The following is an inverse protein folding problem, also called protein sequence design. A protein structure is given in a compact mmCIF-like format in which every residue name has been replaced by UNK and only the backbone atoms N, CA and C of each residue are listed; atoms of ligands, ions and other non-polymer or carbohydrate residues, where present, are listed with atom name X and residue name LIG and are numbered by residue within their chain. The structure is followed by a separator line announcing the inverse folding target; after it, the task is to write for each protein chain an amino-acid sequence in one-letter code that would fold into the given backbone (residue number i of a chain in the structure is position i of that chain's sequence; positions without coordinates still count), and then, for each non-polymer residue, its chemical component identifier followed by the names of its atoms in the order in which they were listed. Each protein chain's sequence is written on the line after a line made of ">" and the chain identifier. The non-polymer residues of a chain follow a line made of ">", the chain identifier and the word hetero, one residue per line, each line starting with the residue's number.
data_IF_199235322864
#
_entry.id   IF_199235322864
#
_cell.length_a   1.000
_cell.length_b   1.000
_cell.length_c   1.000
_cell.angle_alpha   90.00
_cell.angle_beta   90.00
_cell.angle_gamma   90.00
#
_symmetry.space_group_name_H-M   'P 1'
#
loop_
_entity.id
_entity.type
_entity.pdbx_description
1 polymer ?
#
# COMPACT_ATOMS: atom_id res chain seq x y z
N UNK A 1 -21.03 14.77 75.30
CA UNK A 1 -20.09 13.33 75.06
C UNK A 1 -20.80 13.01 73.28
N UNK A 2 -19.89 13.00 72.42
CA UNK A 2 -20.57 12.65 70.97
C UNK A 2 -21.33 13.64 69.58
N UNK A 3 -21.01 14.85 69.33
CA UNK A 3 -21.04 15.54 68.60
C UNK A 3 -20.13 15.81 68.10
N UNK A 4 -19.00 15.90 68.26
CA UNK A 4 -17.93 16.10 67.40
C UNK A 4 -16.76 15.04 66.80
N UNK A 5 -17.09 13.72 66.79
CA UNK A 5 -16.43 12.63 65.86
C UNK A 5 -17.24 12.41 64.42
N UNK A 6 -18.30 13.29 64.41
CA UNK A 6 -19.00 12.74 62.76
C UNK A 6 -18.94 13.76 61.93
N UNK A 7 -18.04 15.01 61.98
CA UNK A 7 -17.07 15.37 61.04
C UNK A 7 -15.96 15.44 60.98
N UNK A 8 -14.94 14.35 61.00
CA UNK A 8 -13.64 14.28 60.91
C UNK A 8 -13.71 12.60 60.02
N UNK A 9 -15.44 11.77 59.69
CA UNK A 9 -15.64 11.32 58.87
C UNK A 9 -15.60 11.37 57.82
N UNK A 10 -16.35 12.73 56.94
CA UNK A 10 -16.47 13.45 55.74
C UNK A 10 -15.33 13.92 55.02
N UNK A 11 -14.03 14.38 55.76
CA UNK A 11 -13.52 15.19 55.22
C UNK A 11 -12.30 13.43 54.99
N UNK A 12 -11.88 12.47 55.18
CA UNK A 12 -11.12 11.53 54.20
C UNK A 12 -11.33 10.92 53.20
N UNK A 13 -12.60 10.98 52.71
CA UNK A 13 -13.26 10.41 51.54
C UNK A 13 -13.37 11.16 50.15
N UNK A 14 -12.50 12.27 50.46
CA UNK A 14 -12.63 13.19 49.49
C UNK A 14 -10.46 13.05 48.68
N UNK A 15 -10.00 12.22 49.24
CA UNK A 15 -8.44 12.03 48.66
C UNK A 15 -9.02 10.71 48.03
N UNK A 16 -9.12 10.16 47.65
CA UNK A 16 -9.03 8.99 46.88
C UNK A 16 -9.65 9.14 45.56
N UNK A 17 -9.88 10.10 45.25
CA UNK A 17 -9.90 11.05 43.45
C UNK A 17 -8.30 10.40 43.03
N UNK A 18 -8.12 9.10 42.66
CA UNK A 18 -7.02 7.98 42.43
C UNK A 18 -6.74 9.16 41.08
N UNK A 19 -5.65 9.55 40.97
CA UNK A 19 -4.41 10.06 39.26
C UNK A 19 -5.03 8.33 38.83
N UNK A 20 -5.95 8.60 38.24
CA UNK A 20 -5.58 7.95 36.69
C UNK A 20 -4.85 8.37 35.99
N UNK A 21 -3.89 7.24 35.33
CA UNK A 21 -3.01 8.25 34.23
C UNK A 21 -4.11 8.89 33.45
N UNK A 22 -3.75 10.21 32.98
CA UNK A 22 -4.46 11.38 32.27
C UNK A 22 -4.60 9.95 30.93
N UNK A 23 -5.88 10.46 31.00
CA UNK A 23 -6.70 9.65 29.67
C UNK A 23 -6.03 10.01 28.27
N UNK A 24 -5.48 8.98 27.65
CA UNK A 24 -4.64 9.74 26.23
C UNK A 24 -6.05 10.08 25.18
N UNK A 25 -5.79 11.19 25.15
CA UNK A 25 -6.52 12.33 24.84
C UNK A 25 -6.73 12.05 23.55
N UNK A 26 -7.95 11.34 23.46
CA UNK A 26 -8.74 11.32 22.21
C UNK A 26 -9.81 12.15 21.99
N UNK A 27 -9.48 12.90 20.90
CA UNK A 27 -10.77 13.62 20.29
C UNK A 27 -11.83 13.07 19.79
N UNK A 28 -13.12 13.17 20.16
CA UNK A 28 -14.09 12.85 19.39
C UNK A 28 -15.05 13.50 18.71
N UNK A 29 -15.04 13.14 17.38
CA UNK A 29 -15.35 13.74 16.43
C UNK A 29 -16.87 12.76 16.25
N UNK A 30 -17.71 13.72 15.37
CA UNK A 30 -19.00 12.92 14.27
C UNK A 30 -18.43 12.75 12.91
N UNK A 31 -18.81 11.80 12.43
CA UNK A 31 -18.89 11.21 11.00
C UNK A 31 -20.23 11.98 10.16
N UNK A 32 -19.88 13.10 9.10
CA UNK A 32 -21.04 13.68 8.27
C UNK A 32 -21.08 12.84 7.04
N UNK A 33 -22.42 11.88 6.88
CA UNK A 33 -23.51 11.00 5.79
C UNK A 33 -24.63 11.16 5.98
N UNK A 34 -25.02 10.62 4.90
CA UNK A 34 -26.09 9.96 4.58
C UNK A 34 -26.94 9.15 5.69
N UNK A 35 -27.35 9.01 6.97
CA UNK A 35 -27.34 8.11 7.95
C UNK A 35 -27.28 8.44 9.24
N UNK A 36 -26.86 7.42 10.48
CA UNK A 36 -27.04 8.03 12.09
C UNK A 36 -25.58 8.54 11.96
N UNK A 37 -25.59 9.71 13.01
CA UNK A 37 -24.21 10.25 13.10
C UNK A 37 -23.61 9.46 13.62
N UNK A 38 -22.29 8.79 13.75
CA UNK A 38 -21.58 7.96 14.11
C UNK A 38 -20.38 8.54 14.35
N UNK A 39 -19.97 8.55 15.76
CA UNK A 39 -19.13 9.05 16.63
C UNK A 39 -17.56 8.21 16.37
N UNK A 40 -16.37 8.79 16.03
CA UNK A 40 -15.47 8.39 15.52
C UNK A 40 -14.61 9.21 16.56
N UNK A 41 -13.29 8.60 16.89
CA UNK A 41 -12.45 9.22 17.51
C UNK A 41 -11.20 8.89 16.72
N UNK A 42 -10.01 10.40 16.67
CA UNK A 42 -9.22 10.45 15.94
C UNK A 42 -7.29 9.76 17.24
N UNK A 43 -7.05 8.76 16.36
CA UNK A 43 -5.54 8.86 17.42
C UNK A 43 -4.83 9.37 17.10
N UNK A 44 -4.41 10.53 18.99
CA UNK A 44 -3.16 11.34 18.97
C UNK A 44 -1.94 11.18 18.30
N UNK A 45 -1.65 9.85 17.88
CA UNK A 45 -0.21 9.51 17.41
C UNK A 45 -0.26 9.20 16.36
N UNK A 46 0.19 9.98 15.42
CA UNK A 46 0.72 9.66 13.96
C UNK A 46 1.83 8.60 13.73
N UNK A 47 2.21 7.75 12.96
CA UNK A 47 3.57 6.78 13.56
C UNK A 47 4.57 6.81 12.44
N UNK A 48 4.38 7.68 11.12
CA UNK A 48 5.26 8.18 10.36
C UNK A 48 4.61 9.69 9.59
N UNK A 49 5.56 10.69 9.22
CA UNK A 49 5.13 11.47 8.22
C UNK A 49 4.19 11.08 7.09
N UNK A 50 4.83 9.25 6.28
CA UNK A 50 3.94 9.00 5.33
C UNK A 50 3.29 8.20 5.49
N UNK A 51 2.33 8.29 6.40
CA UNK A 51 0.60 7.71 7.10
C UNK A 51 0.17 8.46 7.75
N UNK A 52 -1.02 8.29 7.67
CA UNK A 52 -2.17 8.57 7.46
C UNK A 52 -2.69 8.12 8.94
N UNK A 53 -3.04 9.42 10.24
CA UNK A 53 -4.24 8.93 10.85
C UNK A 53 -5.61 8.19 11.00
N UNK A 54 -5.59 7.10 11.16
CA UNK A 54 -6.91 6.31 10.82
C UNK A 54 -8.29 6.64 12.84
N UNK A 55 -9.39 6.68 11.50
CA UNK A 55 -10.14 6.67 12.49
C UNK A 55 -10.96 5.75 13.22
N UNK A 56 -10.98 5.20 14.76
CA UNK A 56 -11.97 4.50 15.38
C UNK A 56 -13.31 4.94 15.60
N UNK A 57 -13.82 4.07 15.53
CA UNK A 57 -14.11 2.64 15.29
C UNK A 57 -14.20 2.27 13.83
N UNK A 58 -12.53 1.32 14.02
CA UNK A 58 -12.25 1.06 12.46
C UNK A 58 -12.90 0.05 11.53
N UNK A 59 -13.68 0.85 10.70
CA UNK A 59 -14.26 0.60 9.38
C UNK A 59 -13.71 -0.33 8.51
N UNK A 60 -13.75 -1.72 7.83
CA UNK A 60 -13.02 -2.04 7.24
C UNK A 60 -13.32 -1.58 5.91
N UNK A 61 -13.06 -1.92 4.69
CA UNK A 61 -13.25 -1.54 3.47
C UNK A 61 -14.25 -2.36 2.95
N UNK A 62 -15.38 -1.58 1.98
CA UNK A 62 -16.59 -2.45 1.45
C UNK A 62 -16.20 -3.41 0.56
N UNK A 63 -14.62 -3.39 -0.04
CA UNK A 63 -14.10 -4.40 -0.86
C UNK A 63 -13.04 -5.26 -0.14
N UNK A 64 -13.06 -6.13 1.37
CA UNK A 64 -12.55 -6.11 2.31
C UNK A 64 -11.84 -7.79 1.74
N UNK A 65 -10.57 -7.70 1.67
CA UNK A 65 -9.91 -9.10 1.26
C UNK A 65 -9.75 -9.72 -0.53
N UNK A 66 -10.33 -8.47 -0.86
CA UNK A 66 -10.58 -9.09 -2.56
C UNK A 66 -9.37 -8.81 -3.13
N UNK A 67 -8.26 -7.97 -2.26
CA UNK A 67 -7.03 -7.58 -2.82
C UNK A 67 -5.90 -8.63 -3.42
N UNK A 68 -6.18 -9.75 -1.95
CA UNK A 68 -5.48 -11.23 -1.47
C UNK A 68 -6.05 -11.94 -2.77
N UNK A 69 -6.73 -12.07 -3.10
CA UNK A 69 -7.22 -13.56 -4.19
C UNK A 69 -6.75 -12.83 -6.24
N UNK A 70 -6.47 -11.21 -5.91
CA UNK A 70 -6.33 -10.42 -6.72
C UNK A 70 -5.39 -10.14 -7.81
N UNK A 71 -4.15 -9.77 -6.99
CA UNK A 71 -3.08 -9.80 -7.29
C UNK A 71 -1.93 -10.94 -7.65
N UNK A 72 -1.28 -11.12 -7.81
CA UNK A 72 0.32 -11.85 -8.17
C UNK A 72 1.07 -12.43 -6.71
N UNK A 73 1.30 -11.15 -6.39
CA UNK A 73 2.72 -11.29 -5.76
C UNK A 73 1.71 -10.72 -3.71
N UNK A 74 2.38 -10.95 -2.92
CA UNK A 74 1.98 -10.88 -1.57
C UNK A 74 2.85 -9.27 -1.49
N UNK A 75 4.17 -9.12 -2.34
CA UNK A 75 4.78 -7.93 -2.80
C UNK A 75 4.04 -7.08 -3.08
N UNK A 76 3.29 -7.39 -4.14
CA UNK A 76 2.22 -6.71 -4.66
C UNK A 76 1.40 -5.85 -3.85
N UNK A 77 0.88 -6.96 -3.23
CA UNK A 77 -0.44 -6.07 -2.22
C UNK A 77 -0.01 -5.22 -1.11
N UNK A 78 1.02 -5.42 -0.56
CA UNK A 78 1.59 -4.37 0.54
C UNK A 78 2.10 -2.92 -0.27
N UNK A 79 2.99 -3.11 -1.54
CA UNK A 79 3.13 -2.01 -2.48
C UNK A 79 2.11 -0.96 -3.23
N UNK A 80 0.95 -1.96 -3.62
CA UNK A 80 -0.09 -1.27 -4.11
C UNK A 80 -1.09 -0.62 -3.12
N UNK A 81 -1.35 -1.09 -1.63
CA UNK A 81 -1.78 -0.12 -0.76
C UNK A 81 -1.06 0.75 -0.33
N UNK A 82 0.35 0.73 -0.31
CA UNK A 82 1.57 1.85 0.86
C UNK A 82 1.47 2.89 -0.20
N UNK A 83 1.93 2.26 -1.34
CA UNK A 83 2.14 3.23 -2.78
C UNK A 83 0.99 4.24 -3.08
N UNK A 84 -0.29 3.53 -2.99
CA UNK A 84 -1.43 4.19 -3.05
C UNK A 84 -1.40 5.74 -2.06
N UNK A 85 -1.11 5.04 -0.79
CA UNK A 85 -0.72 6.31 0.36
C UNK A 85 0.09 7.35 -0.13
N UNK A 86 1.44 6.76 -0.33
CA UNK A 86 1.97 7.76 -1.00
C UNK A 86 2.02 8.82 -1.78
N UNK A 87 1.21 8.24 -3.17
CA UNK A 87 0.45 9.08 -4.14
C UNK A 87 -0.49 10.14 -3.92
N UNK A 88 -1.19 9.76 -2.90
CA UNK A 88 -2.05 10.10 -2.06
C UNK A 88 -1.82 11.69 -1.51
N UNK A 89 -0.66 11.66 -1.18
CA UNK A 89 0.41 12.83 0.04
C UNK A 89 0.17 14.03 -1.13
N UNK A 90 0.43 13.76 -2.89
CA UNK A 90 0.88 14.99 -3.57
C UNK A 90 -0.78 15.94 -3.20
N UNK A 91 -1.70 15.31 -3.15
CA UNK A 91 -2.80 16.10 -2.97
C UNK A 91 -3.73 16.07 -1.87
N UNK A 92 -3.60 15.34 -0.43
CA UNK A 92 -4.34 15.19 0.56
C UNK A 92 -3.17 14.86 1.67
N UNK A 93 -2.79 16.59 2.12
CA UNK A 93 -1.53 15.99 3.57
C UNK A 93 -2.08 15.25 4.50
N UNK A 94 -1.11 14.55 4.98
CA UNK A 94 -1.29 13.97 6.32
C UNK A 94 -1.70 14.53 7.57
N UNK A 95 -1.27 15.44 7.95
CA UNK A 95 -0.97 16.91 9.01
C UNK A 95 -2.70 16.81 8.78
N UNK A 96 -3.51 17.08 7.89
CA UNK A 96 -4.89 17.46 7.93
C UNK A 96 -6.11 16.58 7.42
N UNK A 97 -5.65 15.81 6.40
CA UNK A 97 -6.43 14.24 6.33
C UNK A 97 -6.66 13.30 7.18
N UNK A 98 -7.39 12.24 7.47
CA UNK A 98 -7.52 10.98 7.91
C UNK A 98 -7.60 10.33 6.92
N UNK A 99 -7.09 9.32 7.18
CA UNK A 99 -7.04 7.83 6.40
C UNK A 99 -8.34 6.91 6.88
N UNK A 100 -9.20 6.19 5.88
CA UNK A 100 -10.36 5.20 6.17
C UNK A 100 -10.34 4.38 4.93
N UNK A 101 -10.27 3.55 5.03
CA UNK A 101 -10.79 2.24 3.73
C UNK A 101 -12.01 2.24 2.84
N UNK A 102 -11.64 1.76 1.85
CA UNK A 102 -12.92 2.28 0.55
C UNK A 102 -14.38 2.13 1.44
N UNK A 103 -15.06 2.78 1.04
CA UNK A 103 -16.55 2.87 1.34
C UNK A 103 -17.45 3.06 0.70
N UNK A 104 -17.16 3.26 -0.63
CA UNK A 104 -18.10 3.86 -1.84
C UNK A 104 -18.57 2.77 -2.75
N UNK A 105 -17.16 2.14 -3.17
CA UNK A 105 -17.10 1.02 -4.15
C UNK A 105 -17.21 -0.20 -3.74
N UNK A 106 -18.28 -1.10 -3.54
CA UNK A 106 -18.85 -2.45 -2.99
C UNK A 106 -18.36 -3.34 -3.89
N UNK A 107 -17.62 -4.35 -2.76
CA UNK A 107 -17.15 -5.60 -3.18
C UNK A 107 -17.67 -6.12 -5.22
N UNK A 108 -18.82 -6.07 -4.67
CA UNK A 108 -19.84 -6.42 -5.76
C UNK A 108 -19.66 -5.61 -7.44
N UNK A 109 -19.53 -4.27 -6.81
CA UNK A 109 -19.54 -3.48 -8.08
C UNK A 109 -17.70 -3.87 -8.79
N UNK A 110 -17.17 -3.73 -7.70
CA UNK A 110 -15.45 -4.10 -8.05
C UNK A 110 -15.49 -5.66 -9.22
N UNK A 111 -16.06 -6.78 -8.67
CA UNK A 111 -16.49 -7.72 -9.08
C UNK A 111 -17.05 -7.48 -10.71
N UNK A 112 -18.04 -6.89 -10.74
CA UNK A 112 -18.50 -6.60 -12.36
C UNK A 112 -17.31 -6.07 -13.06
N UNK A 113 -16.84 -4.53 -12.18
CA UNK A 113 -15.51 -3.97 -13.11
C UNK A 113 -14.69 -4.53 -13.62
N UNK A 114 -14.17 -5.93 -12.70
CA UNK A 114 -13.04 -6.97 -12.94
C UNK A 114 -13.27 -7.66 -14.16
N UNK A 115 -14.56 -7.69 -14.71
CA UNK A 115 -15.01 -8.63 -15.64
C UNK A 115 -14.52 -8.64 -17.06
N UNK A 116 -14.90 -9.43 -17.70
CA UNK A 116 -14.66 -9.17 -19.14
C UNK A 116 -16.02 -8.30 -19.88
N UNK A 117 -16.02 -7.52 -20.42
CA UNK A 117 -17.15 -6.59 -21.33
C UNK A 117 -17.45 -8.32 -22.39
N UNK A 118 -18.91 -7.95 -22.06
CA UNK A 118 -19.55 -9.11 -23.06
C UNK A 118 -20.21 -8.27 -24.61
N UNK A 119 -20.19 -9.27 -25.45
CA UNK A 119 -21.06 -8.92 -26.48
C UNK A 119 -22.23 -8.56 -26.61
N UNK A 120 -23.02 -8.19 -27.25
CA UNK A 120 -24.39 -8.23 -26.99
C UNK A 120 -25.37 -9.92 -27.20
N UNK A 121 -24.22 -10.39 -27.98
CA UNK A 121 -24.50 -12.12 -28.04
C UNK A 121 -24.52 -12.47 -26.81
N UNK A 122 -23.26 -12.68 -25.98
CA UNK A 122 -23.22 -13.10 -24.64
C UNK A 122 -23.95 -12.65 -23.81
N UNK A 123 -24.21 -11.19 -23.85
CA UNK A 123 -25.27 -10.42 -23.03
C UNK A 123 -27.05 -11.49 -22.75
N UNK A 124 -27.32 -12.14 -24.21
CA UNK A 124 -28.50 -12.24 -24.30
C UNK A 124 -28.23 -13.85 -23.86
N UNK A 125 -27.04 -14.12 -23.87
CA UNK A 125 -27.10 -16.00 -23.57
C UNK A 125 -26.89 -15.70 -21.82
N UNK A 126 -26.34 -14.80 -21.70
CA UNK A 126 -26.11 -14.92 -20.02
C UNK A 126 -27.35 -14.06 -19.10
N UNK A 127 -28.36 -13.73 -20.30
CA UNK A 127 -29.76 -12.89 -20.29
C UNK A 127 -29.51 -11.64 -18.83
N UNK A 128 -28.38 -11.24 -19.21
CA UNK A 128 -28.10 -9.88 -18.78
C UNK A 128 -28.64 -8.79 -19.53
N UNK A 129 -28.76 -7.53 -18.99
CA UNK A 129 -29.32 -6.33 -19.50
C UNK A 129 -27.77 -5.76 -20.46
N UNK A 130 -28.23 -4.80 -21.02
CA UNK A 130 -26.97 -4.14 -21.42
C UNK A 130 -26.22 -3.00 -19.76
N UNK A 131 -27.56 -2.52 -19.25
CA UNK A 131 -26.62 -1.87 -18.16
C UNK A 131 -25.52 -2.58 -16.86
N UNK A 132 -25.94 -3.62 -17.52
CA UNK A 132 -24.92 -4.88 -16.29
C UNK A 132 -24.00 -5.40 -16.84
N UNK A 133 -23.75 -4.83 -18.49
CA UNK A 133 -22.28 -5.35 -18.94
C UNK A 133 -20.68 -4.08 -18.49
N UNK A 134 -21.17 -4.23 -17.28
CA UNK A 134 -19.90 -3.35 -16.86
C UNK A 134 -18.71 -3.36 -16.78
N UNK A 135 -17.87 -4.76 -17.17
CA UNK A 135 -16.69 -4.88 -17.54
C UNK A 135 -16.01 -4.53 -18.11
N UNK A 136 -14.70 -3.89 -17.63
CA UNK A 136 -13.76 -3.27 -17.79
C UNK A 136 -12.49 -4.14 -18.59
N UNK A 137 -12.65 -5.18 -18.48
CA UNK A 137 -11.67 -5.82 -19.22
C UNK A 137 -11.61 -6.23 -20.42
N UNK A 138 -11.37 -6.61 -21.44
CA UNK A 138 -12.02 -6.94 -22.93
C UNK A 138 -12.29 -7.97 -23.57
N UNK A 139 -13.28 -7.83 -24.39
CA UNK A 139 -14.61 -8.94 -25.04
C UNK A 139 -13.38 -10.13 -25.44
N UNK A 140 -13.95 -11.13 -24.84
CA UNK A 140 -13.33 -12.32 -25.63
C UNK A 140 -14.21 -12.84 -26.32
N UNK A 141 -14.22 -12.75 -27.93
CA UNK A 141 -15.75 -13.09 -28.93
C UNK A 141 -15.03 -14.42 -29.32
N UNK A 142 -14.93 -15.44 -28.00
CA UNK A 142 -14.92 -16.80 -28.60
C UNK A 142 -13.94 -17.02 -30.16
N UNK A 143 -13.41 -16.30 -30.72
CA UNK A 143 -13.12 -16.49 -32.08
C UNK A 143 -11.61 -17.01 -31.91
N UNK A 144 -11.39 -18.24 -32.50
CA UNK A 144 -9.60 -18.60 -33.15
C UNK A 144 -9.40 -19.22 -31.47
N UNK A 145 -7.91 -20.07 -31.74
CA UNK A 145 -7.45 -20.97 -30.98
C UNK A 145 -7.50 -19.88 -29.26
N UNK A 146 -7.22 -20.94 -28.23
CA UNK A 146 -7.71 -20.28 -27.21
C UNK A 146 -5.90 -19.31 -26.25
N UNK A 147 -5.04 -19.92 -27.18
CA UNK A 147 -3.89 -18.72 -27.04
C UNK A 147 -3.91 -17.22 -27.99
N UNK A 148 -4.64 -17.62 -29.20
CA UNK A 148 -4.53 -16.09 -29.87
C UNK A 148 -5.87 -14.97 -29.72
N UNK A 149 -6.73 -16.16 -28.55
CA UNK A 149 -7.72 -15.05 -27.77
C UNK A 149 -7.28 -14.27 -26.65
N UNK A 150 -6.40 -15.16 -25.74
CA UNK A 150 -5.80 -14.20 -24.61
C UNK A 150 -4.56 -13.82 -24.96
N UNK A 151 -4.21 -13.38 -25.97
CA UNK A 151 -2.76 -12.89 -26.35
C UNK A 151 -3.78 -11.18 -27.14
N UNK A 152 -4.98 -11.94 -27.87
CA UNK A 152 -5.53 -10.74 -28.06
C UNK A 152 -6.75 -9.96 -27.34
N UNK A 153 -7.01 -10.28 -26.29
CA UNK A 153 -7.80 -9.88 -25.05
C UNK A 153 -7.25 -10.34 -23.90
N UNK A 154 -6.14 -10.06 -23.24
CA UNK A 154 -5.78 -10.22 -21.71
C UNK A 154 -6.35 -9.74 -20.72
N UNK A 155 -6.39 -10.08 -19.84
CA UNK A 155 -7.06 -9.23 -18.32
C UNK A 155 -6.20 -8.17 -18.43
N UNK A 156 -5.97 -7.48 -18.88
CA UNK A 156 -5.51 -5.91 -18.25
C UNK A 156 -5.70 -5.64 -16.79
N UNK A 157 -6.97 -5.58 -16.30
CA UNK A 157 -7.03 -4.82 -15.10
C UNK A 157 -7.14 -6.19 -13.99
N UNK A 158 -6.66 -6.45 -12.85
CA UNK A 158 -6.34 -7.56 -12.17
C UNK A 158 -7.33 -6.81 -10.82
N UNK A 159 -7.16 -5.71 -10.41
CA UNK A 159 -7.71 -5.04 -9.03
C UNK A 159 -8.20 -3.98 -9.36
N UNK A 160 -9.16 -3.33 -8.57
CA UNK A 160 -9.05 -1.97 -8.01
C UNK A 160 -9.06 -1.71 -6.55
N UNK A 161 -8.55 -0.50 -5.93
CA UNK A 161 -8.41 -0.26 -4.61
C UNK A 161 -9.43 0.88 -4.06
N UNK A 162 -9.75 1.54 -3.03
CA UNK A 162 -10.06 2.46 -2.86
C UNK A 162 -9.71 3.20 -1.23
N UNK A 163 -8.86 4.52 -1.69
CA UNK A 163 -8.80 4.84 -0.38
C UNK A 163 -9.64 6.32 -0.54
N UNK A 164 -10.15 6.30 0.89
CA UNK A 164 -10.82 7.55 1.32
C UNK A 164 -10.13 8.54 2.60
N UNK A 165 -10.22 9.76 2.41
CA UNK A 165 -9.29 10.74 2.94
C UNK A 165 -10.57 11.68 3.64
N UNK A 166 -10.62 11.72 5.10
CA UNK A 166 -11.36 12.94 5.59
C UNK A 166 -11.03 14.01 6.46
N UNK A 167 -11.44 15.10 5.99
CA UNK A 167 -11.28 16.48 6.89
C UNK A 167 -12.00 16.64 8.16
N UNK A 168 -11.65 17.13 9.04
CA UNK A 168 -12.59 17.92 10.05
C UNK A 168 -13.29 18.91 8.98
N UNK A 169 -14.41 19.50 9.78
CA UNK A 169 -15.10 20.46 9.03
C UNK A 169 -15.20 21.78 10.72
N UNK A 170 -16.23 23.06 10.30
CA UNK A 170 -15.70 24.25 11.32
C UNK A 170 -16.77 23.74 12.82
N UNK A 171 -17.71 22.41 12.71
CA UNK A 171 -18.40 21.99 13.72
C UNK A 171 -17.87 21.05 14.32
N UNK A 172 -16.53 21.01 14.41
CA UNK A 172 -16.09 19.50 14.63
C UNK A 172 -16.90 17.86 14.37
N UNK A 173 -16.73 17.43 12.45
CA UNK A 173 -17.35 16.92 12.35
C UNK A 173 -16.24 16.44 11.13
N UNK A 174 -16.81 14.61 10.97
CA UNK A 174 -15.49 15.09 9.55
C UNK A 174 -16.45 14.04 8.63
N UNK A 175 -15.72 15.18 7.21
CA UNK A 175 -16.52 14.66 6.18
C UNK A 175 -15.49 14.07 5.22
N UNK A 176 -15.84 13.31 4.06
CA UNK A 176 -15.41 12.79 2.65
C UNK A 176 -15.02 14.02 1.75
N UNK A 177 -13.47 14.38 1.80
CA UNK A 177 -12.50 15.27 1.29
C UNK A 177 -12.23 14.99 0.34
N UNK A 178 -12.01 13.69 0.13
CA UNK A 178 -11.07 13.37 -1.07
C UNK A 178 -10.94 12.00 -0.85
N UNK A 179 -10.59 11.22 -2.18
CA UNK A 179 -10.46 9.90 -2.32
C UNK A 179 -9.50 9.28 -3.86
N UNK A 180 -8.26 8.17 -3.59
CA UNK A 180 -7.32 7.63 -4.16
C UNK A 180 -8.26 6.44 -4.65
N UNK A 181 -8.43 5.89 -6.35
CA UNK A 181 -8.56 5.00 -6.56
C UNK A 181 -7.06 4.40 -7.16
N UNK A 182 -7.01 3.08 -6.99
CA UNK A 182 -5.64 2.59 -7.37
C UNK A 182 -6.31 1.39 -8.10
N UNK A 183 -5.74 1.26 -9.74
CA UNK A 183 -6.10 0.26 -10.69
C UNK A 183 -4.81 -0.29 -10.71
N UNK A 184 -4.85 -1.65 -10.19
CA UNK A 184 -3.22 -2.70 -10.14
C UNK A 184 -4.02 -3.66 -11.83
N UNK A 185 -2.84 -3.32 -12.67
CA UNK A 185 -3.02 -4.07 -13.74
C UNK A 185 -1.58 -5.17 -14.25
N UNK A 186 -2.25 -5.70 -14.96
CA UNK A 186 -1.25 -7.56 -15.16
C UNK A 186 -0.22 -6.89 -16.26
N UNK A 187 0.69 -6.59 -16.08
CA UNK A 187 2.56 -7.02 -16.48
C UNK A 187 2.60 -8.58 -17.65
N UNK A 188 1.68 -8.88 -16.90
CA UNK A 188 1.56 -11.02 -17.44
C UNK A 188 0.52 -11.05 -16.99
N UNK A 189 -0.26 -11.77 -18.23
CA UNK A 189 -1.58 -12.20 -18.48
C UNK A 189 -1.24 -13.92 -18.60
N UNK A 190 -2.12 -14.64 -17.19
CA UNK A 190 -2.08 -16.07 -17.00
C UNK A 190 -3.60 -16.84 -17.57
N UNK A 191 -3.27 -18.14 -18.70
CA UNK A 191 -4.48 -18.28 -18.95
C UNK A 191 -3.88 -19.93 -18.92
N UNK A 192 -5.35 -20.62 -18.76
CA UNK A 192 -5.44 -22.30 -19.14
C UNK A 192 -5.76 -22.45 -20.09
N UNK A 193 -5.52 -23.40 -20.90
CA UNK A 193 -5.67 -24.15 -22.19
C UNK A 193 -7.04 -25.29 -21.68
N UNK A 194 -7.32 -25.63 -20.72
CA UNK A 194 -8.09 -26.95 -20.37
C UNK A 194 -8.12 -26.33 -18.89
N UNK A 195 -9.29 -27.17 -18.33
CA UNK A 195 -9.65 -27.10 -16.83
C UNK A 195 -8.94 -28.06 -16.45
N UNK A 196 -8.05 -27.39 -15.10
CA UNK A 196 -6.36 -27.98 -14.64
C UNK A 196 -5.29 -28.58 -15.27
N UNK A 197 -5.27 -28.14 -16.14
CA UNK A 197 -4.36 -28.00 -17.53
C UNK A 197 -3.20 -27.10 -16.62
N UNK A 198 -1.86 -27.48 -17.48
CA UNK A 198 -0.81 -26.23 -17.62
C UNK A 198 -1.17 -25.08 -17.62
N UNK A 199 -0.43 -23.50 -17.20
CA UNK A 199 -0.77 -22.28 -17.10
C UNK A 199 0.31 -22.04 -17.87
N UNK A 200 -0.32 -21.07 -18.77
CA UNK A 200 0.40 -20.61 -19.89
C UNK A 200 0.41 -18.80 -19.07
N UNK A 201 1.55 -17.86 -19.93
CA UNK A 201 1.35 -16.46 -19.69
C UNK A 201 1.43 -15.74 -21.17
N UNK A 202 1.06 -14.65 -20.83
CA UNK A 202 1.36 -13.49 -21.94
C UNK A 202 2.08 -12.31 -21.14
N UNK A 203 3.04 -11.91 -21.83
CA UNK A 203 3.76 -10.96 -21.45
C UNK A 203 3.12 -9.67 -22.10
N UNK A 204 2.72 -8.51 -21.12
CA UNK A 204 2.19 -7.62 -21.72
C UNK A 204 3.16 -6.69 -22.16
N UNK A 205 3.35 -5.91 -23.55
CA UNK A 205 4.28 -5.03 -23.46
C UNK A 205 4.04 -3.49 -22.42
N UNK A 206 4.75 -2.94 -22.46
CA UNK A 206 4.20 -1.67 -21.10
C UNK A 206 3.59 -0.91 -21.12
N UNK A 207 4.02 -0.29 -22.73
CA UNK A 207 3.25 0.72 -22.97
C UNK A 207 1.53 0.38 -23.93
N UNK A 208 1.27 -1.15 -24.05
CA UNK A 208 -0.02 -1.38 -24.02
C UNK A 208 -0.18 -1.51 -22.26
N UNK A 209 -0.14 -1.77 -21.16
CA UNK A 209 -0.50 -2.04 -20.00
C UNK A 209 -0.85 -0.24 -19.65
N UNK A 210 -0.06 0.57 -19.59
CA UNK A 210 -0.43 2.17 -19.72
C UNK A 210 -1.02 2.70 -20.71
N UNK A 211 -1.29 2.19 -21.51
CA UNK A 211 -2.39 2.60 -23.07
C UNK A 211 -3.66 2.11 -22.34
N UNK A 212 -3.43 0.87 -21.76
CA UNK A 212 -5.23 0.04 -21.71
C UNK A 212 -5.40 0.42 -20.21
N UNK A 213 -4.69 0.88 -19.60
CA UNK A 213 -4.77 1.57 -17.94
C UNK A 213 -5.20 2.96 -17.67
N UNK A 214 -4.54 3.55 -18.70
CA UNK A 214 -5.33 4.93 -19.01
C UNK A 214 -6.93 5.10 -19.50
N UNK A 215 -7.22 4.10 -20.48
CA UNK A 215 -8.40 3.84 -20.61
C UNK A 215 -9.42 3.55 -20.14
N UNK A 216 -9.35 2.63 -19.08
CA UNK A 216 -10.14 2.51 -18.15
C UNK A 216 -10.02 3.19 -16.79
N UNK A 217 -9.16 4.15 -16.71
CA UNK A 217 -9.17 4.91 -15.60
C UNK A 217 -10.14 6.05 -16.59
N UNK A 218 -10.01 6.18 -17.30
CA UNK A 218 -11.35 7.06 -18.22
C UNK A 218 -12.87 6.63 -17.80
N UNK A 219 -13.03 5.36 -18.40
CA UNK A 219 -14.08 5.12 -17.83
C UNK A 219 -14.41 4.82 -16.25
N UNK A 220 -13.64 4.39 -15.19
CA UNK A 220 -13.90 4.41 -13.79
C UNK A 220 -14.12 5.84 -13.10
N UNK A 221 -13.24 6.79 -13.64
CA UNK A 221 -13.82 8.36 -13.61
C UNK A 221 -14.99 8.68 -13.96
N UNK A 222 -15.70 8.08 -15.16
CA UNK A 222 -17.16 8.66 -15.60
C UNK A 222 -18.03 7.98 -14.25
N UNK A 223 -17.97 6.66 -13.96
CA UNK A 223 -18.48 5.85 -12.66
C UNK A 223 -18.54 6.60 -11.53
N UNK A 224 -17.17 7.15 -11.19
CA UNK A 224 -17.21 7.32 -10.09
C UNK A 224 -18.07 8.92 -9.89
N UNK A 225 -18.00 9.54 -10.61
CA UNK A 225 -18.80 10.99 -10.46
C UNK A 225 -20.44 10.77 -10.50
N UNK A 226 -20.79 9.16 -10.63
CA UNK A 226 -22.21 8.53 -10.96
C UNK A 226 -22.54 8.10 -9.24
N UNK A 227 -21.22 8.12 -8.68
CA UNK A 227 -21.46 7.35 -7.40
C UNK A 227 -21.54 8.57 -6.59
N UNK A 228 -22.76 8.15 -5.50
CA UNK A 228 -23.19 8.80 -4.15
C UNK A 228 -21.81 8.57 -3.14
N UNK A 229 -21.36 9.52 -2.72
CA UNK A 229 -20.38 10.13 -1.71
C UNK A 229 -18.74 10.46 -2.93
N UNK A 230 -19.01 9.86 -3.55
CA UNK A 230 -17.77 10.14 -5.04
C UNK A 230 -17.79 11.57 -5.82
N UNK A 231 -19.18 11.70 -6.20
CA UNK A 231 -19.72 12.89 -7.21
C UNK A 231 -18.95 13.54 -6.94
N UNK A 232 -18.65 14.56 -5.71
CA UNK A 232 -18.39 16.09 -5.35
C UNK A 232 -17.46 16.32 -4.78
N UNK A 233 -16.25 15.24 -4.68
CA UNK A 233 -15.33 15.15 -3.91
C UNK A 233 -14.14 15.16 -5.33
N UNK A 234 -12.85 15.56 -5.28
CA UNK A 234 -11.19 15.24 -5.58
C UNK A 234 -11.32 13.89 -5.46
N UNK A 235 -10.88 13.24 -6.67
CA UNK A 235 -10.35 12.14 -6.33
C UNK A 235 -8.82 11.54 -7.58
N UNK A 236 -8.28 10.81 -7.04
CA UNK A 236 -7.06 10.91 -7.53
C UNK A 236 -7.14 8.87 -8.34
N UNK A 237 -6.99 9.19 -9.59
CA UNK A 237 -6.85 7.75 -10.04
C UNK A 237 -5.04 7.02 -10.33
N UNK A 238 -4.88 5.95 -9.78
CA UNK A 238 -3.20 5.78 -10.00
C UNK A 238 -3.59 4.21 -10.90
N UNK A 239 -2.28 4.23 -11.66
CA UNK A 239 -1.94 2.80 -12.24
C UNK A 239 -1.07 2.49 -11.59
N UNK A 240 -0.75 0.85 -11.10
CA UNK A 240 -0.11 0.25 -10.79
C UNK A 240 -0.13 -1.06 -11.44
N UNK A 241 1.46 -0.94 -12.22
CA UNK A 241 1.65 -2.49 -12.77
C UNK A 241 2.28 -3.19 -11.96
N UNK A 242 1.92 -4.37 -11.68
CA UNK A 242 2.08 -5.70 -10.98
C UNK A 242 3.21 -6.77 -11.69
N UNK A 243 4.13 -6.77 -10.84
CA UNK A 243 4.92 -8.09 -11.19
C UNK A 243 4.47 -9.00 -11.53
N UNK A 244 5.37 -9.91 -12.06
CA UNK A 244 4.74 -11.83 -12.32
C UNK A 244 4.58 -12.17 -11.27
N UNK A 245 4.00 -13.59 -11.43
CA UNK A 245 3.87 -14.71 -10.09
C UNK A 245 5.02 -14.94 -8.85
N UNK A 246 6.34 -15.12 -9.93
CA UNK A 246 7.56 -15.66 -9.55
C UNK A 246 8.30 -14.34 -9.16
N UNK A 247 8.27 -13.12 -9.38
CA UNK A 247 8.47 -11.63 -8.99
C UNK A 247 9.00 -12.02 -7.67
N UNK A 248 10.07 -11.85 -6.93
CA UNK A 248 10.75 -11.82 -6.00
C UNK A 248 10.80 -9.88 -5.11
N UNK A 249 10.42 -9.08 -6.02
CA UNK A 249 10.22 -7.90 -5.56
C UNK A 249 8.68 -7.32 -6.39
N UNK A 250 8.11 -6.62 -5.44
CA UNK A 250 6.71 -6.14 -5.94
C UNK A 250 6.83 -4.57 -7.30
N UNK A 251 5.92 -5.12 -7.89
CA UNK A 251 5.16 -3.84 -9.41
C UNK A 251 5.34 -2.48 -8.83
N UNK A 252 4.98 -1.56 -9.59
CA UNK A 252 5.30 0.00 -8.74
C UNK A 252 4.14 0.60 -9.48
N UNK A 253 4.21 2.00 -9.30
CA UNK A 253 3.42 2.89 -9.82
C UNK A 253 3.65 3.00 -11.06
N UNK A 254 3.12 3.69 -12.04
CA UNK A 254 3.43 3.98 -13.08
C UNK A 254 3.13 5.45 -13.84
N UNK A 255 1.47 5.77 -13.54
CA UNK A 255 1.02 7.02 -13.64
C UNK A 255 0.05 7.22 -12.81
N UNK A 256 0.10 8.71 -12.33
CA UNK A 256 -1.69 8.79 -12.02
C UNK A 256 -2.32 10.16 -12.66
N UNK A 257 -3.56 10.59 -12.15
CA UNK A 257 -4.62 11.70 -12.70
C UNK A 257 -4.88 11.93 -11.05
N UNK A 258 -5.56 13.32 -11.40
CA UNK A 258 -5.86 13.63 -10.21
C UNK A 258 -7.39 14.73 -11.34
N UNK A 259 -8.30 14.74 -10.48
CA UNK A 259 -9.86 15.12 -11.10
C UNK A 259 -10.63 15.86 -9.97
N UNK A 260 -10.55 17.52 -10.09
CA UNK A 260 -10.48 18.19 -9.51
C UNK A 260 -12.38 18.14 -8.89
N UNK A 261 -13.39 18.58 -8.36
CA UNK A 261 -14.42 18.81 -7.81
C UNK A 261 -15.28 18.60 -9.39
N UNK A 262 -16.01 17.80 -9.35
CA UNK A 262 -17.20 18.25 -10.90
C UNK A 262 -16.36 17.96 -11.90
N UNK A 263 -15.23 17.25 -11.83
CA UNK A 263 -14.60 16.91 -13.05
C UNK A 263 -15.02 15.40 -13.77
N UNK A 264 -15.40 15.59 -14.99
CA UNK A 264 -15.77 13.84 -15.57
C UNK A 264 -14.94 13.42 -16.32
N UNK A 265 -13.63 14.01 -16.59
CA UNK A 265 -12.59 13.24 -17.86
C UNK A 265 -11.38 14.06 -17.18
N UNK A 266 -10.65 12.81 -17.79
CA UNK A 266 -9.12 13.28 -17.43
C UNK A 266 -8.07 14.23 -18.26
N UNK A 267 -7.74 14.96 -17.54
CA UNK A 267 -6.95 16.16 -18.63
C UNK A 267 -5.46 15.95 -18.61
N UNK A 268 -4.95 15.53 -17.90
CA UNK A 268 -3.47 15.15 -18.03
C UNK A 268 -3.10 13.96 -16.71
N UNK A 269 -1.78 13.17 -16.73
CA UNK A 269 -0.85 12.33 -16.07
C UNK A 269 -0.05 12.80 -16.06
N UNK A 270 0.28 12.78 -14.51
CA UNK A 270 1.45 12.40 -14.03
C UNK A 270 2.09 11.11 -14.38
N UNK A 271 3.72 10.98 -14.93
CA UNK A 271 4.11 9.81 -15.31
C UNK A 271 4.69 9.53 -13.31
N UNK A 272 5.11 8.66 -13.21
CA UNK A 272 5.66 7.73 -11.70
C UNK A 272 6.77 7.11 -12.75
N UNK A 273 7.92 6.79 -12.37
CA UNK A 273 8.98 6.58 -12.62
C UNK A 273 9.54 5.93 -11.58
N UNK A 274 8.82 4.90 -10.85
CA UNK A 274 9.03 4.02 -9.69
C UNK A 274 9.87 2.88 -9.93
N UNK A 275 10.82 1.85 -9.69
CA UNK A 275 11.16 0.91 -10.09
C UNK A 275 11.89 -0.27 -9.20
N UNK A 276 11.23 -0.78 -8.72
CA UNK A 276 12.29 -1.92 -7.26
C UNK A 276 13.17 -2.85 -8.12
N UNK A 277 14.52 -2.63 -7.73
CA UNK A 277 15.56 -3.66 -7.72
C UNK A 277 16.19 -4.68 -6.39
N UNK A 278 16.55 -5.41 -6.74
CA UNK A 278 17.27 -6.32 -5.81
C UNK A 278 18.42 -6.20 -6.03
N UNK A 279 19.26 -6.14 -4.49
CA UNK A 279 21.01 -6.09 -4.45
C UNK A 279 20.95 -7.08 -3.74
N UNK A 280 22.44 -7.71 -3.92
CA UNK A 280 22.87 -7.84 -5.61
C UNK A 280 22.35 -8.16 -6.17
N UNK A 281 21.92 -7.63 -7.64
CA UNK A 281 21.65 -8.17 -8.95
C UNK A 281 22.48 -7.89 -10.24
N UNK A 282 22.27 -8.56 -11.23
CA UNK A 282 22.88 -7.91 -12.73
C UNK A 282 22.05 -6.70 -13.29
N UNK A 283 20.92 -7.02 -12.77
CA UNK A 283 19.62 -5.65 -13.28
C UNK A 283 20.54 -4.27 -12.58
N UNK A 284 20.48 -3.94 -11.22
CA UNK A 284 21.03 -3.21 -10.22
C UNK A 284 22.86 -2.58 -10.98
N UNK A 285 23.36 -3.80 -10.76
CA UNK A 285 24.89 -3.64 -11.55
C UNK A 285 24.56 -2.53 -12.69
N UNK A 286 23.95 -3.17 -13.50
CA UNK A 286 23.28 -2.24 -14.81
C UNK A 286 23.11 -0.97 -14.63
N UNK A 287 21.76 -0.78 -14.00
CA UNK A 287 21.35 0.15 -14.19
C UNK A 287 21.84 1.26 -13.04
N UNK A 288 22.00 0.80 -12.00
CA UNK A 288 22.19 0.92 -10.39
C UNK A 288 23.78 1.29 -10.06
N UNK A 289 24.89 0.82 -10.71
CA UNK A 289 26.51 0.77 -10.26
C UNK A 289 26.78 0.70 -9.18
N UNK A 290 26.90 2.38 -8.65
CA UNK A 290 27.62 2.97 -7.70
C UNK A 290 26.46 2.22 -6.33
N UNK A 291 25.30 2.56 -6.30
CA UNK A 291 24.42 2.07 -5.32
C UNK A 291 24.59 0.00 -5.31
N UNK A 292 24.81 -0.62 -6.15
CA UNK A 292 24.95 -1.85 -5.95
C UNK A 292 26.44 -2.29 -5.40
N UNK A 293 27.85 -1.59 -5.95
CA UNK A 293 28.77 -1.54 -5.47
C UNK A 293 28.54 -1.56 -3.73
N UNK A 294 28.15 -0.34 -3.13
CA UNK A 294 28.38 -0.08 -1.97
C UNK A 294 27.44 -1.48 -1.11
N UNK A 295 26.18 -1.68 -1.93
CA UNK A 295 25.19 -2.52 -1.34
C UNK A 295 26.52 -3.93 -1.10
N UNK A 296 27.55 -4.67 -2.51
CA UNK A 296 28.58 -5.27 -2.53
C UNK A 296 29.42 -5.43 -0.92
N UNK A 297 30.36 -3.79 -1.33
CA UNK A 297 31.23 -3.62 0.40
C UNK A 297 30.26 -4.00 1.37
N UNK A 298 29.03 -3.15 2.08
CA UNK A 298 28.53 -3.80 3.02
C UNK A 298 28.60 -5.01 3.32
N UNK A 299 28.20 -6.38 2.03
CA UNK A 299 28.05 -7.40 2.44
C UNK A 299 29.24 -7.98 3.10
N UNK A 300 29.90 -7.42 1.88
CA UNK A 300 31.82 -7.79 1.66
C UNK A 300 32.01 -7.93 3.46
N UNK A 301 31.99 -6.47 4.15
CA UNK A 301 32.25 -6.40 5.23
C UNK A 301 31.41 -7.08 6.68
N UNK A 302 30.25 -8.01 6.43
CA UNK A 302 29.80 -8.25 7.26
C UNK A 302 30.43 -10.09 7.22
N UNK A 303 30.45 -10.79 5.93
CA UNK A 303 30.81 -11.58 5.73
C UNK A 303 32.09 -12.38 6.22
N UNK A 304 32.88 -10.56 6.24
CA UNK A 304 34.50 -11.17 6.77
C UNK A 304 34.35 -11.39 8.09
N UNK A 305 33.51 -10.75 9.12
CA UNK A 305 33.38 -10.61 10.59
C UNK A 305 32.63 -12.31 11.24
N UNK A 306 31.69 -12.08 10.08
CA UNK A 306 30.56 -13.44 10.47
C UNK A 306 30.76 -14.37 9.46
N UNK A 307 31.21 -15.66 9.86
CA UNK A 307 30.91 -17.19 8.94
C UNK A 307 29.44 -17.43 8.73
N UNK A 308 29.03 -17.86 7.39
CA UNK A 308 28.21 -18.12 7.07
C UNK A 308 26.96 -17.43 6.84
N UNK A 309 27.24 -16.09 6.69
CA UNK A 309 25.70 -15.13 6.23
C UNK A 309 25.54 -14.70 4.62
N UNK A 310 25.27 -16.06 3.87
CA UNK A 310 25.04 -15.61 2.48
C UNK A 310 24.06 -14.76 2.04
N UNK A 311 22.75 -15.25 2.99
CA UNK A 311 21.47 -14.42 2.54
C UNK A 311 21.07 -12.94 2.71
N UNK A 312 22.07 -12.20 3.00
CA UNK A 312 22.04 -10.94 2.61
C UNK A 312 21.57 -10.07 1.55
N UNK A 313 19.92 -9.48 1.61
CA UNK A 313 19.63 -9.47 0.27
C UNK A 313 18.89 -7.93 0.75
N UNK A 314 19.11 -6.94 -0.70
CA UNK A 314 18.38 -6.00 -0.46
C UNK A 314 17.27 -5.83 -1.48
N UNK A 315 16.35 -5.37 -1.10
CA UNK A 315 15.38 -4.43 -1.96
C UNK A 315 15.13 -2.74 -1.99
N UNK A 316 15.67 -2.04 -3.42
CA UNK A 316 15.74 -0.93 -3.43
C UNK A 316 15.09 -0.50 -4.37
N UNK A 317 13.89 0.67 -3.93
CA UNK A 317 13.16 1.21 -4.51
C UNK A 317 13.94 2.16 -5.46
N UNK A 318 13.48 2.58 -6.50
CA UNK A 318 14.57 4.24 -7.63
C UNK A 318 13.09 4.69 -7.66
N UNK A 319 13.31 6.08 -7.77
CA UNK A 319 12.27 6.70 -8.41
C UNK A 319 13.10 7.75 -9.54
N UNK A 320 12.74 7.09 -11.04
CA UNK A 320 14.01 7.98 -12.19
C UNK A 320 15.70 6.93 -11.82
N UNK A 321 16.77 7.56 -11.77
CA UNK A 321 17.64 7.35 -10.85
C UNK A 321 18.41 7.29 -9.64
N UNK A 322 17.51 7.67 -8.72
CA UNK A 322 17.87 8.15 -7.35
C UNK A 322 17.10 7.45 -6.47
N UNK A 323 17.76 6.71 -5.73
CA UNK A 323 17.32 5.70 -4.34
C UNK A 323 16.60 6.28 -3.53
N UNK A 324 15.74 5.99 -3.22
CA UNK A 324 14.13 6.18 -2.47
C UNK A 324 14.18 5.63 -1.26
N UNK A 325 14.60 4.26 -1.61
CA UNK A 325 14.17 3.56 -0.11
C UNK A 325 15.07 2.34 -0.23
N UNK A 326 15.64 1.68 0.95
CA UNK A 326 16.50 0.39 1.03
C UNK A 326 16.07 -0.22 1.96
N UNK A 327 15.51 -1.31 1.65
CA UNK A 327 15.12 -2.35 2.75
C UNK A 327 16.40 -3.68 2.58
N UNK A 328 16.86 -3.92 3.66
CA UNK A 328 18.16 -4.99 3.85
C UNK A 328 17.19 -6.22 4.51
N UNK A 329 17.33 -7.27 4.01
CA UNK A 329 16.88 -8.52 5.06
C UNK A 329 18.23 -9.29 5.15
N UNK A 330 18.81 -9.84 6.70
CA UNK A 330 19.44 -10.43 7.23
C UNK A 330 18.93 -11.34 7.61
N UNK A 331 19.05 -12.59 7.20
CA UNK A 331 18.91 -13.87 7.92
C UNK A 331 20.08 -14.53 8.95
N UNK A 332 19.72 -14.95 10.29
CA UNK A 332 20.73 -15.31 11.00
C UNK A 332 20.76 -16.36 12.03
N UNK A 333 21.84 -17.10 11.98
CA UNK A 333 21.62 -18.61 12.69
C UNK A 333 22.92 -18.43 13.67
N UNK A 334 22.42 -17.50 14.92
CA UNK A 334 22.60 -16.91 15.88
C UNK A 334 22.30 -18.24 17.01
N UNK A 335 23.49 -18.36 18.28
CA UNK A 335 23.26 -19.39 19.34
C UNK A 335 22.54 -18.60 20.57
N UNK A 336 22.93 -17.38 20.64
CA UNK A 336 22.55 -17.07 21.80
C UNK A 336 22.32 -15.19 21.81
N UNK A 337 21.49 -13.91 22.57
CA UNK A 337 21.10 -12.95 22.68
C UNK A 337 22.31 -11.78 22.50
N UNK A 338 23.45 -12.23 23.01
CA UNK A 338 24.89 -11.48 22.96
C UNK A 338 25.49 -11.37 21.52
N UNK A 339 25.00 -12.66 21.10
CA UNK A 339 25.85 -12.51 19.76
C UNK A 339 24.95 -11.59 18.62
N UNK A 340 23.82 -11.90 18.73
CA UNK A 340 22.47 -11.21 18.12
C UNK A 340 22.96 -9.58 18.06
N UNK A 341 23.16 -9.24 19.49
CA UNK A 341 23.41 -7.69 20.03
C UNK A 341 24.44 -7.14 19.50
N UNK A 342 25.58 -8.14 19.31
CA UNK A 342 26.73 -7.47 18.95
C UNK A 342 27.07 -7.29 17.46
N UNK A 343 26.19 -8.44 16.91
CA UNK A 343 26.18 -8.46 15.10
C UNK A 343 25.19 -6.95 14.81
N UNK A 344 24.18 -6.84 15.41
CA UNK A 344 23.07 -5.40 15.42
C UNK A 344 23.73 -4.48 15.36
N UNK A 345 25.44 -4.28 16.67
CA UNK A 345 25.78 -3.01 16.46
C UNK A 345 26.96 -3.03 15.28
N UNK A 346 27.56 -4.13 14.81
CA UNK A 346 28.29 -4.24 13.84
C UNK A 346 27.44 -3.61 12.67
N UNK A 347 26.15 -4.24 12.50
CA UNK A 347 25.74 -3.64 10.91
C UNK A 347 25.14 -2.48 11.42
N UNK A 348 24.78 -2.28 12.38
CA UNK A 348 24.23 -0.43 12.48
C UNK A 348 25.30 0.52 11.89
N UNK A 349 27.07 -0.51 12.44
CA UNK A 349 28.08 0.97 12.39
C UNK A 349 28.24 0.93 10.75
N UNK A 350 28.45 -0.30 10.18
CA UNK A 350 28.62 -0.28 8.74
C UNK A 350 27.46 0.28 7.69
N UNK A 351 25.79 -0.03 8.26
CA UNK A 351 24.87 0.84 7.63
C UNK A 351 25.39 2.69 7.99
N UNK A 352 25.97 3.25 8.44
CA UNK A 352 26.58 4.70 8.53
C UNK A 352 27.73 4.54 7.67
N UNK A 353 28.19 3.76 7.68
CA UNK A 353 29.78 3.83 6.60
C UNK A 353 29.30 3.53 5.32
N UNK A 354 28.43 2.53 4.98
CA UNK A 354 28.15 2.55 3.69
C UNK A 354 27.45 3.14 2.36
N UNK A 355 25.93 3.77 3.35
CA UNK A 355 25.17 4.31 2.63
C UNK A 355 24.76 5.73 3.17
N UNK A 356 24.46 6.64 2.09
CA UNK A 356 24.59 8.04 2.04
C UNK A 356 23.03 8.21 2.84
N UNK A 357 23.88 8.85 3.71
CA UNK A 357 22.48 10.03 4.89
C UNK A 357 21.13 9.97 4.24
N UNK A 358 21.28 10.70 2.96
CA UNK A 358 19.55 11.17 2.33
C UNK A 358 18.81 9.89 2.06
N UNK A 359 19.16 8.64 1.86
CA UNK A 359 18.39 7.57 1.97
C UNK A 359 18.00 6.57 3.05
N UNK A 360 17.01 6.76 3.24
CA UNK A 360 16.00 6.30 4.26
C UNK A 360 16.51 4.29 4.13
N UNK A 361 16.81 4.19 5.91
CA UNK A 361 17.18 2.12 5.48
C UNK A 361 16.35 1.77 6.46
N UNK A 362 15.70 0.38 6.16
CA UNK A 362 15.14 -0.13 6.80
C UNK A 362 16.31 -1.73 6.88
N UNK A 363 16.96 -1.73 7.98
CA UNK A 363 17.65 -3.49 7.74
C UNK A 363 17.09 -4.38 8.89
N UNK A 364 16.19 -5.18 8.56
CA UNK A 364 15.64 -6.80 9.67
C UNK A 364 16.72 -7.57 9.65
N UNK A 365 17.15 -7.71 10.88
CA UNK A 365 18.16 -9.01 11.29
C UNK A 365 16.98 -10.19 11.74
N UNK A 366 16.56 -11.97 11.20
CA UNK A 366 15.98 -12.31 11.60
C UNK A 366 16.51 -13.72 11.78
N UNK A 367 15.86 -14.77 12.68
CA UNK A 367 16.51 -15.73 12.31
C UNK A 367 15.37 -16.91 12.23
N UNK A 368 15.59 -18.10 12.17
CA UNK A 368 14.47 -19.23 11.91
C UNK A 368 13.23 -19.40 12.98
N UNK A 369 13.78 -18.47 13.82
CA UNK A 369 12.76 -18.32 15.30
C UNK A 369 12.02 -17.46 15.24
N UNK A 370 12.16 -16.30 14.26
CA UNK A 370 11.25 -15.04 14.03
C UNK A 370 12.14 -13.57 14.28
N UNK A 371 12.26 -12.31 14.32
CA UNK A 371 12.45 -11.24 14.19
C UNK A 371 13.93 -11.04 15.62
N UNK A 372 15.00 -10.78 15.07
CA UNK A 372 16.08 -10.93 16.68
C UNK A 372 16.37 -9.29 16.77
N UNK A 373 16.42 -8.40 15.53
CA UNK A 373 16.74 -7.06 15.75
C UNK A 373 16.48 -5.91 14.18
N UNK A 374 16.09 -5.02 14.58
CA UNK A 374 15.71 -3.83 13.55
C UNK A 374 16.59 -2.57 13.75
N UNK A 375 16.88 -1.99 12.35
CA UNK A 375 17.30 -1.00 12.27
C UNK A 375 16.94 -0.19 11.53
N UNK A 376 16.48 0.91 11.61
CA UNK A 376 15.71 2.34 11.07
C UNK A 376 16.36 3.57 11.19
N UNK A 377 16.79 3.83 9.68
CA UNK A 377 17.92 5.02 10.06
C UNK A 377 16.97 6.02 8.48
N UNK A 378 16.11 6.82 9.45
CA UNK A 378 15.24 7.92 8.54
C UNK A 378 16.19 8.72 7.49
N UNK A 379 15.30 9.41 6.29
CA UNK A 379 15.68 10.29 5.55
C UNK A 379 17.00 11.44 6.30
N UNK A 380 18.28 11.96 5.98
CA UNK A 380 18.95 13.13 6.68
C UNK A 380 19.35 12.82 8.12
N UNK A 381 18.58 11.90 8.93
CA UNK A 381 19.41 11.63 10.53
C UNK A 381 20.63 10.68 10.48
N UNK A 382 21.49 11.01 11.36
CA UNK A 382 22.82 10.64 10.97
C UNK A 382 22.97 9.39 12.00
N UNK A 383 22.29 9.20 13.06
CA UNK A 383 22.05 8.03 13.72
C UNK A 383 20.69 7.14 13.53
N UNK A 384 20.76 5.97 13.19
CA UNK A 384 19.77 4.95 12.99
C UNK A 384 19.13 4.80 14.46
N UNK A 385 17.96 4.24 14.57
CA UNK A 385 16.81 3.68 15.65
C UNK A 385 17.55 1.85 15.50
N UNK A 386 17.74 1.78 16.84
CA UNK A 386 18.01 0.73 16.32
C UNK A 386 17.09 -0.17 17.86
N UNK A 387 16.47 -1.53 17.52
CA UNK A 387 15.62 -2.05 18.40
C UNK A 387 16.27 -3.72 18.17
N UNK A 388 16.47 -4.26 19.65
CA UNK A 388 16.49 -5.71 19.56
C UNK A 388 15.73 -6.48 20.24
N UNK A 389 14.74 -7.12 19.58
CA UNK A 389 13.84 -8.23 20.12
C UNK A 389 14.14 -8.84 21.51
N UNK A 390 13.28 -9.13 22.39
CA UNK A 390 13.08 -9.59 23.70
C UNK A 390 12.78 -11.17 23.60
#
# INVERSE_FOLDING_TARGET
>A
MNKRIFSAALAVMLLISGCAPDDIENEKEVIQGDGEQEKAIIPNYQLSESYYRTIVPYKPGKARGMVVSNLNTRYDIVEFETGLMRIAQEHFSPDTYLFQEGQMIEANTIRSWLSRKYTEEQLKERELKPEENLGLNPVDNEEGSVEERNEKSPIYLAHIMEHNYLTKTEDNSLQLSGAVIGLALNSVHYYTKEKYGAVYDYEIPDEVVEREGKKIAEEVAKRVRQMEGLKDVPVTIALFKQESRDSVVPGNFIAYTHLEKNENAIKSWETVNEKYYLLPSDEAERDHRDDATYFLNFKQDIEEQFDNHNGIVGTALYNGDQLVDLKIDIPIEFYGKAEATGFTQYVTGLVMDHFPAYVPIEVNIYSNSGPEALIVREAENQEPRVYVYK
#
